data_IF_328407512016
#
_entry.id   IF_328407512016
#
_cell.length_a   1.000
_cell.length_b   1.000
_cell.length_c   1.000
_cell.angle_alpha   90.00
_cell.angle_beta   90.00
_cell.angle_gamma   90.00
#
_symmetry.space_group_name_H-M   'P 1'
#
loop_
_entity.id
_entity.type
_entity.pdbx_description
1 polymer ?
#
# COMPACT_ATOMS: atom_id res chain seq x y z
N UNK A 1 36.35 10.65 -49.45
CA UNK A 1 36.01 9.55 -49.79
C UNK A 1 36.61 8.81 -48.19
N UNK A 2 35.39 9.20 -46.91
CA UNK A 2 34.33 8.35 -46.29
C UNK A 2 35.57 7.17 -46.00
N UNK A 3 35.18 6.87 -44.67
CA UNK A 3 35.16 5.47 -44.12
C UNK A 3 34.81 5.81 -42.27
N UNK A 4 33.87 4.94 -42.21
CA UNK A 4 33.46 4.72 -40.35
C UNK A 4 33.87 4.01 -39.15
N UNK A 5 33.91 4.51 -38.40
CA UNK A 5 33.15 3.20 -37.23
C UNK A 5 32.61 4.09 -36.00
N UNK A 6 32.13 4.53 -35.71
CA UNK A 6 31.64 4.92 -34.30
C UNK A 6 30.51 4.47 -33.55
N UNK A 7 31.11 3.83 -32.36
CA UNK A 7 30.17 2.92 -31.17
C UNK A 7 28.74 2.78 -31.40
N UNK A 8 28.62 1.40 -31.20
CA UNK A 8 27.04 1.20 -31.06
C UNK A 8 26.74 1.76 -29.48
N UNK A 9 25.41 2.68 -30.22
CA UNK A 9 24.51 3.18 -28.78
C UNK A 9 23.26 2.67 -29.28
N UNK A 10 22.63 1.52 -28.89
CA UNK A 10 21.15 1.32 -28.78
C UNK A 10 20.35 2.42 -28.88
N UNK A 11 19.93 2.60 -29.82
CA UNK A 11 18.38 3.40 -29.75
C UNK A 11 17.36 3.05 -29.24
N UNK A 12 17.07 3.65 -27.76
CA UNK A 12 15.78 3.00 -27.33
C UNK A 12 14.50 4.31 -27.70
N UNK A 13 13.76 3.50 -28.62
CA UNK A 13 12.63 4.63 -29.49
C UNK A 13 11.82 4.53 -28.35
N UNK A 14 11.90 6.04 -27.96
CA UNK A 14 10.75 6.64 -26.99
C UNK A 14 9.68 6.87 -28.07
N UNK A 15 8.97 5.76 -28.38
CA UNK A 15 7.71 5.80 -28.96
C UNK A 15 6.49 5.87 -28.04
N UNK A 16 5.53 6.57 -28.40
CA UNK A 16 4.46 6.13 -27.72
C UNK A 16 3.93 5.53 -26.26
N UNK A 17 3.80 6.40 -25.86
CA UNK A 17 2.75 6.56 -24.04
C UNK A 17 1.66 7.37 -24.26
N UNK A 18 0.62 6.94 -24.67
CA UNK A 18 -0.59 7.37 -24.31
C UNK A 18 -0.84 7.66 -23.15
N UNK A 19 -1.53 8.79 -22.81
CA UNK A 19 -2.13 9.58 -21.16
C UNK A 19 -2.92 7.77 -20.63
N UNK A 20 -1.62 7.38 -19.55
CA UNK A 20 -2.74 6.16 -18.59
C UNK A 20 -4.15 6.76 -18.47
N UNK A 21 -4.80 6.44 -18.61
CA UNK A 21 -6.72 6.43 -18.75
C UNK A 21 -6.90 5.68 -17.54
N UNK A 22 -7.59 6.19 -16.66
CA UNK A 22 -7.82 6.07 -15.20
C UNK A 22 -8.87 4.59 -14.80
N UNK A 23 -8.28 3.12 -15.39
CA UNK A 23 -8.77 2.39 -15.57
C UNK A 23 -7.86 1.20 -14.80
N UNK A 24 -6.86 1.13 -13.83
CA UNK A 24 -6.13 0.01 -13.35
C UNK A 24 -5.72 0.31 -12.07
N UNK A 25 -6.63 0.87 -11.14
CA UNK A 25 -6.41 0.36 -9.74
C UNK A 25 -6.96 -1.22 -9.51
N UNK A 26 -6.30 -1.91 -10.21
CA UNK A 26 -6.17 -3.25 -9.93
C UNK A 26 -4.93 -4.29 -10.45
N UNK A 27 -4.04 -3.82 -9.67
CA UNK A 27 -2.99 -5.39 -9.30
C UNK A 27 -2.34 -4.86 -7.68
N UNK A 28 -2.84 -4.35 -6.36
CA UNK A 28 -2.56 -5.22 -5.33
C UNK A 28 -3.31 -5.80 -4.05
N UNK A 29 -3.58 -6.66 -4.85
CA UNK A 29 -4.66 -8.16 -4.04
C UNK A 29 -3.39 -9.03 -4.15
N UNK A 30 -2.52 -9.09 -3.62
CA UNK A 30 -1.41 -10.43 -3.33
C UNK A 30 -2.37 -10.43 -2.17
N UNK A 31 -2.89 -11.47 -2.06
CA UNK A 31 -2.83 -12.47 -1.68
C UNK A 31 -2.73 -13.01 0.76
N UNK A 32 -3.60 -12.13 0.48
CA UNK A 32 -4.14 -12.61 2.37
C UNK A 32 -5.44 -12.52 2.41
N UNK A 33 -6.13 -13.79 1.59
CA UNK A 33 -7.69 -14.18 1.41
C UNK A 33 -7.84 -15.26 2.18
N UNK A 34 -6.83 -16.26 3.16
CA UNK A 34 -7.25 -16.99 3.79
C UNK A 34 -7.10 -17.43 5.29
N UNK A 35 -7.65 -16.35 5.81
CA UNK A 35 -8.25 -16.32 6.96
C UNK A 35 -9.47 -17.32 7.23
N UNK A 36 -9.38 -18.53 7.73
CA UNK A 36 -10.63 -19.16 7.72
C UNK A 36 -11.56 -18.78 9.07
N UNK A 37 -12.44 -18.69 9.00
CA UNK A 37 -13.70 -17.64 9.75
C UNK A 37 -14.00 -19.05 10.50
N UNK A 38 -13.65 -19.36 11.51
CA UNK A 38 -14.23 -20.33 12.52
C UNK A 38 -13.55 -20.02 14.18
N UNK A 39 -13.53 -18.89 14.68
CA UNK A 39 -14.21 -18.95 15.90
C UNK A 39 -14.29 -17.02 16.40
N UNK A 40 -14.82 -17.12 17.86
CA UNK A 40 -14.67 -15.23 18.31
C UNK A 40 -15.17 -14.53 17.39
N UNK A 41 -16.27 -13.54 17.49
CA UNK A 41 -16.29 -12.21 17.06
C UNK A 41 -15.29 -11.59 17.43
N UNK A 42 -14.42 -11.65 18.25
CA UNK A 42 -13.26 -11.09 18.99
C UNK A 42 -12.38 -11.30 18.29
N UNK A 43 -12.11 -12.72 17.99
CA UNK A 43 -10.32 -13.02 17.22
C UNK A 43 -10.92 -12.24 15.59
N UNK A 44 -11.96 -12.20 15.31
CA UNK A 44 -12.46 -12.10 13.89
C UNK A 44 -12.19 -10.39 13.86
N UNK A 45 -12.38 -9.51 14.53
CA UNK A 45 -12.19 -8.49 14.74
C UNK A 45 -10.78 -7.87 15.33
N UNK A 46 -10.10 -8.99 15.94
CA UNK A 46 -8.54 -8.67 16.32
C UNK A 46 -8.38 -8.92 14.99
N UNK A 47 -8.04 -9.88 14.15
CA UNK A 47 -7.10 -10.23 13.23
C UNK A 47 -7.50 -8.61 11.82
N UNK A 48 -9.05 -8.56 11.86
CA UNK A 48 -9.31 -7.20 11.08
C UNK A 48 -8.49 -5.95 11.15
N UNK A 49 -8.48 -5.71 12.77
CA UNK A 49 -7.70 -4.61 13.26
C UNK A 49 -6.34 -4.83 13.14
N UNK A 50 -5.59 -5.54 13.22
CA UNK A 50 -4.08 -5.96 12.75
C UNK A 50 -3.94 -5.56 11.10
N UNK A 51 -5.19 -6.94 10.46
CA UNK A 51 -4.76 -5.99 9.05
C UNK A 51 -4.69 -4.51 8.90
N UNK A 52 -5.90 -3.88 9.43
CA UNK A 52 -6.16 -2.17 9.05
C UNK A 52 -4.65 -1.87 9.52
N UNK A 53 -4.06 -1.82 10.66
CA UNK A 53 -3.28 -1.15 11.33
C UNK A 53 -1.79 -1.89 10.30
N UNK A 54 -1.67 -2.93 9.76
CA UNK A 54 -0.47 -2.94 8.78
C UNK A 54 -0.90 -2.17 7.40
N UNK A 55 -2.48 -2.14 6.86
CA UNK A 55 -2.30 -1.36 5.81
C UNK A 55 -1.93 0.44 5.80
N UNK A 56 -2.62 0.27 6.91
CA UNK A 56 -2.43 2.08 7.44
C UNK A 56 -0.92 2.10 7.51
N UNK A 57 -0.34 1.65 7.99
CA UNK A 57 1.42 1.59 8.20
C UNK A 57 2.00 2.12 6.72
N UNK A 58 1.34 0.59 6.25
CA UNK A 58 2.35 0.59 4.66
C UNK A 58 1.70 1.68 3.97
N UNK A 59 0.79 2.21 3.88
CA UNK A 59 -0.01 3.78 3.37
C UNK A 59 0.86 4.67 3.88
N UNK A 60 1.25 4.88 4.83
CA UNK A 60 2.20 5.77 5.82
C UNK A 60 3.92 6.20 5.13
N UNK A 61 4.28 4.58 5.07
CA UNK A 61 5.64 4.35 4.88
C UNK A 61 5.91 5.24 2.92
N UNK A 62 4.73 4.40 2.42
CA UNK A 62 4.69 4.32 0.96
C UNK A 62 4.28 6.01 0.68
N UNK A 63 3.56 6.69 1.34
CA UNK A 63 3.52 8.35 0.93
C UNK A 63 4.76 9.20 1.63
N UNK A 64 5.84 8.75 2.66
CA UNK A 64 6.87 9.02 2.98
C UNK A 64 7.58 9.10 2.07
N UNK A 65 7.94 7.86 1.35
CA UNK A 65 8.85 7.45 0.27
C UNK A 65 8.41 7.89 -0.63
N UNK A 66 7.62 7.79 -1.44
CA UNK A 66 6.86 8.83 -2.55
C UNK A 66 7.10 10.53 -2.17
N UNK A 67 7.54 10.91 -0.83
CA UNK A 67 7.15 12.65 -0.91
C UNK A 67 5.36 12.60 -1.50
N UNK A 68 4.82 11.75 -1.26
CA UNK A 68 3.32 12.14 -1.88
C UNK A 68 2.75 13.19 -0.93
N UNK A 69 2.53 14.49 -1.24
CA UNK A 69 2.02 15.20 -0.52
C UNK A 69 1.15 15.53 -0.32
N UNK A 70 0.10 15.24 -0.04
CA UNK A 70 -1.61 15.05 -0.09
C UNK A 70 -1.60 15.83 1.24
N UNK A 71 -2.27 16.59 0.81
CA UNK A 71 -3.19 17.35 2.01
C UNK A 71 -3.95 16.87 3.43
N UNK A 72 -3.61 16.68 4.67
CA UNK A 72 -4.29 16.20 5.67
C UNK A 72 -3.93 14.30 5.63
N UNK A 73 -3.50 13.37 4.06
CA UNK A 73 -3.81 12.88 4.22
C UNK A 73 -2.33 11.83 5.51
N UNK A 74 -1.49 12.23 5.74
CA UNK A 74 -0.46 11.79 6.88
C UNK A 74 -1.34 12.13 7.66
N UNK A 75 -2.14 12.98 8.36
CA UNK A 75 -2.89 13.42 9.67
C UNK A 75 -4.38 11.98 9.82
N UNK A 76 -4.54 12.10 8.69
CA UNK A 76 -6.15 11.11 8.57
C UNK A 76 -5.30 10.26 9.18
N UNK A 77 -4.38 8.92 8.51
CA UNK A 77 -3.74 7.49 8.39
C UNK A 77 -3.30 7.88 9.71
N UNK A 78 -2.96 8.53 10.38
CA UNK A 78 -1.94 8.52 11.71
C UNK A 78 -2.83 8.42 13.20
N UNK A 79 -4.60 9.42 12.53
CA UNK A 79 -5.50 9.31 13.31
C UNK A 79 -6.61 7.81 13.25
N UNK A 80 -6.65 7.24 12.00
CA UNK A 80 -6.79 6.17 11.90
C UNK A 80 -5.99 4.93 12.49
N UNK A 81 -4.83 5.28 12.64
CA UNK A 81 -3.56 4.12 12.82
C UNK A 81 -3.91 4.17 14.51
N UNK A 82 -4.31 5.45 15.22
CA UNK A 82 -4.32 5.25 16.44
C UNK A 82 -5.23 4.99 17.01
N UNK A 83 -6.94 4.71 16.06
CA UNK A 83 -7.99 4.49 16.21
C UNK A 83 -8.23 2.94 16.33
N UNK A 84 -7.21 2.03 15.39
CA UNK A 84 -7.03 0.44 15.42
C UNK A 84 -6.35 0.13 16.64
N UNK A 85 -5.41 0.50 17.14
CA UNK A 85 -4.34 0.36 18.02
C UNK A 85 -4.78 0.57 19.15
N UNK A 86 -5.79 1.75 19.71
CA UNK A 86 -6.67 1.54 20.88
C UNK A 86 -7.51 0.46 21.18
N UNK A 87 -8.15 0.27 19.60
CA UNK A 87 -9.43 -1.00 20.14
C UNK A 87 -8.81 -2.37 20.24
N UNK A 88 -7.72 -2.21 19.62
CA UNK A 88 -6.82 -3.79 19.65
C UNK A 88 -6.38 -3.96 21.28
N UNK A 89 -5.90 -2.39 21.60
CA UNK A 89 -5.29 -2.97 23.10
C UNK A 89 -6.51 -3.43 24.14
N UNK A 90 -7.97 -2.55 23.92
CA UNK A 90 -8.99 -2.51 24.73
C UNK A 90 -9.53 -3.86 24.42
N UNK A 91 -9.68 -4.51 23.29
CA UNK A 91 -9.95 -5.80 23.05
C UNK A 91 -8.92 -6.83 24.04
N UNK A 92 -7.47 -6.77 23.63
CA UNK A 92 -6.39 -7.36 24.87
C UNK A 92 -6.59 -7.07 26.14
N UNK A 93 -7.09 -6.25 26.42
CA UNK A 93 -6.89 -5.61 28.24
C UNK A 93 -8.53 -6.54 28.41
N UNK A 94 -9.61 -6.55 27.46
CA UNK A 94 -10.87 -7.48 28.05
C UNK A 94 -10.57 -9.07 27.84
N UNK A 95 -9.74 -9.32 27.53
CA UNK A 95 -9.29 -10.77 27.12
C UNK A 95 -8.23 -11.76 28.51
N UNK A 96 -7.88 -10.52 29.46
CA UNK A 96 -7.33 -10.96 30.38
C UNK A 96 -7.88 -10.78 31.48
#
# INVERSE_FOLDING_TARGET
>A
MKQAKGAAHTEIDIAAKKPLTATECEVAAVDMGELLVTNSSMDAERVHLVHCINFVTFALMNAENRKENVPGLKHTLTTELTHYVKRLKRIQDDDN
#
